data_IF_176097395673
#
_entry.id   IF_176097395673
#
_cell.length_a   1.000
_cell.length_b   1.000
_cell.length_c   1.000
_cell.angle_alpha   90.00
_cell.angle_beta   90.00
_cell.angle_gamma   90.00
#
_symmetry.space_group_name_H-M   'P 1'
#
loop_
_entity.id
_entity.type
_entity.pdbx_description
1 polymer ?
#
# COMPACT_ATOMS: atom_id res chain seq x y z
N UNK A 1 47.35 -7.92 2.58
CA UNK A 1 46.11 -7.50 2.02
C UNK A 1 44.59 -6.47 2.84
N UNK A 2 44.73 -5.38 1.71
CA UNK A 2 44.14 -3.86 2.67
C UNK A 2 42.81 -4.23 2.60
N UNK A 3 42.14 -3.60 3.82
CA UNK A 3 40.95 -4.14 4.19
C UNK A 3 39.59 -3.90 3.27
N UNK A 4 39.98 -2.93 2.21
CA UNK A 4 39.01 -2.58 1.28
C UNK A 4 39.20 -3.56 -0.37
N UNK A 5 40.08 -4.53 -0.59
CA UNK A 5 40.27 -5.56 -1.06
C UNK A 5 39.68 -6.71 -0.61
N UNK A 6 39.59 -7.07 0.99
CA UNK A 6 38.60 -7.98 1.22
C UNK A 6 37.68 -7.53 1.36
N UNK A 7 36.82 -6.40 1.51
CA UNK A 7 35.20 -6.05 1.46
C UNK A 7 34.70 -6.10 -0.30
N UNK A 8 35.89 -5.74 -1.14
CA UNK A 8 35.21 -6.16 -2.12
C UNK A 8 35.56 -7.46 -2.42
N UNK A 9 36.25 -8.38 -2.06
CA UNK A 9 36.16 -10.13 -2.26
C UNK A 9 34.62 -10.38 -1.62
N UNK A 10 34.19 -10.09 -0.24
CA UNK A 10 33.19 -10.23 0.20
C UNK A 10 32.18 -9.63 -0.83
N UNK A 11 31.95 -8.87 -0.83
CA UNK A 11 30.76 -8.19 -1.76
C UNK A 11 30.45 -9.42 -2.86
N UNK A 12 31.95 -9.40 -3.78
CA UNK A 12 31.58 -9.99 -5.18
C UNK A 12 30.99 -11.23 -4.77
N UNK A 13 31.71 -11.84 -3.57
CA UNK A 13 31.07 -13.51 -3.38
C UNK A 13 29.88 -13.75 -3.08
N UNK A 14 29.31 -12.68 -2.22
CA UNK A 14 27.88 -13.03 -1.87
C UNK A 14 26.61 -12.48 -3.38
N UNK A 15 27.55 -11.53 -3.88
CA UNK A 15 26.83 -11.49 -5.52
C UNK A 15 26.46 -12.19 -6.48
N UNK A 16 27.73 -13.77 -5.73
CA UNK A 16 27.44 -14.95 -6.66
C UNK A 16 26.97 -16.25 -6.21
N UNK A 17 27.20 -16.25 -4.59
CA UNK A 17 26.80 -17.73 -3.38
C UNK A 17 25.34 -17.38 -3.01
N UNK A 18 24.74 -16.01 -3.43
CA UNK A 18 23.41 -15.83 -2.94
C UNK A 18 23.54 -16.23 -1.09
N UNK A 19 22.27 -16.19 -0.47
CA UNK A 19 22.03 -16.54 1.04
C UNK A 19 21.58 -17.71 1.11
N UNK A 20 22.65 -19.00 2.08
CA UNK A 20 22.02 -19.77 2.45
C UNK A 20 21.32 -19.86 3.73
N UNK A 21 20.21 -20.79 4.04
CA UNK A 21 19.15 -20.45 5.28
C UNK A 21 19.42 -21.98 6.37
N UNK A 22 19.57 -21.47 7.22
CA UNK A 22 19.69 -22.94 7.87
C UNK A 22 18.27 -23.11 8.48
N UNK A 23 18.43 -24.69 9.13
CA UNK A 23 16.77 -24.99 9.46
C UNK A 23 15.46 -24.80 9.99
N UNK A 24 16.24 -24.00 10.94
CA UNK A 24 15.50 -23.42 12.03
C UNK A 24 15.12 -22.01 11.32
N UNK A 25 15.73 -21.09 10.59
CA UNK A 25 15.69 -20.02 10.13
C UNK A 25 14.38 -20.55 9.35
N UNK A 26 14.42 -21.60 7.93
CA UNK A 26 13.38 -21.72 7.00
C UNK A 26 12.55 -22.22 8.19
N UNK A 27 12.57 -23.25 9.10
CA UNK A 27 11.37 -23.29 9.73
C UNK A 27 10.08 -22.05 10.16
N UNK A 28 10.73 -20.96 10.53
CA UNK A 28 10.19 -19.40 10.78
C UNK A 28 9.75 -18.84 9.46
N UNK A 29 10.75 -18.99 8.40
CA UNK A 29 10.00 -18.02 7.12
C UNK A 29 9.00 -18.94 6.44
N UNK A 30 9.05 -20.64 7.01
CA UNK A 30 7.89 -20.94 5.98
C UNK A 30 6.43 -20.96 6.92
N UNK A 31 6.41 -20.64 7.93
CA UNK A 31 4.95 -19.94 8.99
C UNK A 31 5.26 -18.76 8.64
N UNK A 32 5.98 -17.81 8.53
CA UNK A 32 5.66 -16.29 7.95
C UNK A 32 4.95 -16.46 6.62
N UNK A 33 5.59 -17.30 5.85
CA UNK A 33 4.97 -17.53 4.35
C UNK A 33 3.52 -17.81 4.16
N UNK A 34 3.24 -18.67 5.09
CA UNK A 34 1.92 -19.47 5.46
C UNK A 34 0.56 -18.27 5.69
N UNK A 35 1.14 -17.99 6.82
CA UNK A 35 0.37 -16.53 7.58
C UNK A 35 0.33 -15.60 5.86
N UNK A 36 1.45 -15.32 5.47
CA UNK A 36 1.24 -14.34 3.99
C UNK A 36 0.07 -15.19 3.35
N UNK A 37 0.04 -16.02 2.60
CA UNK A 37 -0.84 -17.17 1.77
C UNK A 37 -2.40 -17.22 2.27
N UNK A 38 -2.26 -17.57 3.39
CA UNK A 38 -3.42 -17.51 3.93
C UNK A 38 -4.16 -16.52 4.40
N UNK A 39 -3.88 -15.33 4.72
CA UNK A 39 -3.73 -13.73 5.04
C UNK A 39 -4.50 -13.55 3.48
N UNK A 40 -3.57 -13.89 2.57
CA UNK A 40 -4.49 -13.33 1.26
C UNK A 40 -5.77 -14.09 0.88
N UNK A 41 -6.17 -15.26 1.35
CA UNK A 41 -6.85 -15.90 1.34
C UNK A 41 -8.47 -15.46 2.15
N UNK A 42 -8.06 -14.95 3.31
CA UNK A 42 -8.60 -14.52 4.39
C UNK A 42 -9.15 -13.10 3.85
N UNK A 43 -8.13 -12.17 3.37
CA UNK A 43 -8.98 -11.01 2.79
C UNK A 43 -9.89 -11.07 0.96
N UNK A 44 -9.48 -11.97 0.04
CA UNK A 44 -10.11 -12.11 -0.24
C UNK A 44 -11.62 -12.85 -0.09
N UNK A 45 -11.70 -13.99 0.56
CA UNK A 45 -12.54 -14.25 1.06
C UNK A 45 -13.38 -13.30 1.66
N UNK A 46 -13.07 -12.26 2.00
CA UNK A 46 -13.74 -11.05 2.84
C UNK A 46 -14.07 -10.19 1.34
N UNK A 47 -13.30 -10.11 0.04
CA UNK A 47 -13.84 -9.03 -0.59
C UNK A 47 -14.74 -9.47 -1.40
N UNK A 48 -14.51 -11.49 -1.43
CA UNK A 48 -15.80 -11.96 -2.94
C UNK A 48 -16.60 -12.53 -2.43
N UNK A 49 -17.05 -11.65 -1.36
CA UNK A 49 -18.79 -11.85 -1.07
C UNK A 49 -19.47 -10.75 -1.47
N UNK A 50 -20.89 -10.71 -1.72
CA UNK A 50 -21.40 -9.47 -1.41
C UNK A 50 -21.44 -9.05 -0.70
N UNK A 51 -21.05 -7.20 -0.05
CA UNK A 51 -21.03 -6.79 0.88
C UNK A 51 -21.85 -7.02 2.06
N UNK A 52 -21.92 -6.70 3.19
CA UNK A 52 -22.62 -6.63 4.11
C UNK A 52 -22.21 -5.23 5.48
N UNK A 53 -23.52 -5.15 5.88
CA UNK A 53 -22.73 -3.85 6.27
C UNK A 53 -21.66 -4.41 7.68
N UNK A 54 -21.71 -5.84 7.93
CA UNK A 54 -20.88 -6.42 8.98
C UNK A 54 -18.91 -6.13 8.73
N UNK A 55 -19.18 -6.97 7.21
CA UNK A 55 -18.38 -7.17 6.25
C UNK A 55 -17.74 -5.74 6.00
N UNK A 56 -18.29 -5.19 5.57
CA UNK A 56 -17.78 -3.53 5.38
C UNK A 56 -17.26 -2.71 6.76
N UNK A 57 -17.85 -3.32 8.02
CA UNK A 57 -17.40 -2.67 9.34
C UNK A 57 -15.90 -3.32 9.48
N UNK A 58 -16.12 -4.14 9.44
CA UNK A 58 -14.82 -5.19 9.39
C UNK A 58 -13.60 -4.82 8.72
N UNK A 59 -13.74 -4.58 7.43
CA UNK A 59 -13.10 -4.01 6.24
C UNK A 59 -12.28 -2.40 7.01
N UNK A 60 -12.76 -1.65 7.74
CA UNK A 60 -12.88 -0.74 7.61
C UNK A 60 -12.34 -0.57 9.07
N UNK A 61 -12.74 -1.47 10.09
CA UNK A 61 -11.37 -1.92 11.34
C UNK A 61 -10.15 -2.58 11.04
N UNK A 62 -9.81 -3.44 10.28
CA UNK A 62 -8.77 -3.99 9.55
C UNK A 62 -7.70 -2.85 8.42
N UNK A 63 -8.57 -1.99 8.22
CA UNK A 63 -7.47 -0.43 7.95
C UNK A 63 -7.29 0.22 8.81
N UNK A 64 -8.08 0.81 9.65
CA UNK A 64 -7.63 1.01 11.04
C UNK A 64 -6.61 0.89 11.70
N UNK A 65 -6.96 -0.41 11.77
CA UNK A 65 -5.28 -1.44 13.04
C UNK A 65 -4.23 -1.16 11.99
N UNK A 66 -3.91 -1.63 10.86
CA UNK A 66 -2.93 -1.65 9.96
C UNK A 66 -2.53 -0.35 10.33
N UNK A 67 -3.10 0.95 10.35
CA UNK A 67 -2.34 2.21 10.49
C UNK A 67 -1.94 2.67 11.78
N UNK A 68 -2.95 1.94 13.08
CA UNK A 68 -2.49 1.96 14.19
C UNK A 68 -1.09 1.31 14.75
N UNK A 69 -1.07 0.16 13.91
CA UNK A 69 -0.02 -0.90 14.06
C UNK A 69 0.90 -1.07 12.93
N UNK A 70 1.59 -0.69 12.53
CA UNK A 70 2.62 -1.18 11.09
C UNK A 70 3.65 -2.20 11.18
N UNK A 71 3.93 -1.77 12.72
CA UNK A 71 4.52 -3.12 13.55
C UNK A 71 4.32 -3.04 15.00
N UNK A 72 4.05 -4.23 15.51
CA UNK A 72 3.48 -4.66 16.96
C UNK A 72 4.33 -5.78 17.77
N UNK A 73 4.19 -4.88 19.11
CA UNK A 73 4.76 -5.49 20.69
C UNK A 73 3.97 -6.60 20.67
N UNK A 74 4.90 -7.98 21.53
CA UNK A 74 4.43 -8.99 21.89
C UNK A 74 3.08 -9.05 22.57
N UNK A 75 2.96 -7.84 23.72
CA UNK A 75 1.31 -7.26 24.28
C UNK A 75 0.49 -7.26 23.33
N UNK A 76 0.78 -6.43 22.32
CA UNK A 76 -0.76 -5.91 21.26
C UNK A 76 -1.35 -7.04 20.79
N UNK A 77 -0.33 -8.22 20.18
CA UNK A 77 -0.08 -9.34 18.82
C UNK A 77 -1.05 -10.13 20.31
N UNK A 78 -0.68 -10.12 21.73
CA UNK A 78 -1.48 -11.25 22.47
C UNK A 78 -3.22 -10.83 22.94
N UNK A 79 -3.54 -9.54 22.83
CA UNK A 79 -4.37 -8.92 22.69
C UNK A 79 -5.75 -8.55 21.67
N UNK A 80 -4.67 -9.04 21.05
CA UNK A 80 -5.30 -8.55 19.51
C UNK A 80 -5.84 -10.19 18.54
N UNK A 81 -6.70 -10.30 18.03
CA UNK A 81 -6.73 -11.63 17.22
C UNK A 81 -6.13 -11.35 15.77
N UNK A 82 -6.26 -10.44 15.03
CA UNK A 82 -6.23 -9.92 13.59
C UNK A 82 -4.64 -9.76 13.29
N UNK A 83 -3.92 -9.45 14.86
CA UNK A 83 -2.50 -9.22 15.02
C UNK A 83 -1.72 -10.64 14.98
N UNK A 84 -2.41 -12.04 15.69
CA UNK A 84 -2.53 -12.95 15.61
C UNK A 84 -2.71 -14.13 14.25
N UNK A 85 -3.48 -13.65 13.27
CA UNK A 85 -4.15 -14.03 11.84
C UNK A 85 -2.59 -13.56 11.10
N UNK A 86 -2.78 -12.07 11.05
CA UNK A 86 -2.29 -11.64 9.97
C UNK A 86 -0.66 -11.13 10.07
N UNK A 87 -0.35 -10.95 10.80
CA UNK A 87 0.84 -10.46 11.17
C UNK A 87 2.14 -11.46 11.31
N UNK A 88 3.17 -11.38 10.54
CA UNK A 88 4.76 -12.20 10.68
C UNK A 88 5.66 -12.03 11.37
N UNK A 89 6.13 -12.69 11.87
CA UNK A 89 7.57 -12.91 12.88
C UNK A 89 9.02 -13.41 12.70
N UNK A 90 9.97 -12.66 13.25
CA UNK A 90 11.49 -13.29 12.78
C UNK A 90 12.01 -13.57 13.95
N UNK A 91 10.81 -13.35 15.57
CA UNK A 91 11.30 -14.26 16.41
C UNK A 91 12.35 -12.82 17.34
N UNK A 92 12.54 -11.60 16.41
CA UNK A 92 12.98 -10.49 16.81
C UNK A 92 12.43 -9.04 16.38
N UNK A 93 12.96 -8.24 17.12
CA UNK A 93 12.34 -6.83 16.78
C UNK A 93 13.16 -6.78 15.35
N UNK A 94 12.10 -5.95 14.70
CA UNK A 94 12.20 -5.68 13.47
C UNK A 94 11.30 -4.52 12.87
N UNK A 95 11.69 -3.79 12.16
CA UNK A 95 10.58 -2.86 11.38
C UNK A 95 10.78 -2.83 9.77
N UNK A 96 11.04 -3.87 9.23
CA UNK A 96 11.01 -4.03 7.89
C UNK A 96 12.09 -5.71 7.89
N UNK A 97 11.82 -5.64 6.60
CA UNK A 97 12.29 -7.45 6.01
C UNK A 97 11.85 -6.81 4.33
N UNK A 98 12.79 -8.18 3.79
CA UNK A 98 12.12 -8.47 2.03
C UNK A 98 11.23 -9.65 1.67
N UNK A 99 10.79 -9.33 0.64
CA UNK A 99 10.27 -10.20 0.29
C UNK A 99 9.40 -10.61 -1.42
N UNK A 100 9.41 -11.65 -1.84
CA UNK A 100 9.25 -12.00 -3.35
C UNK A 100 8.37 -12.12 -3.43
N UNK A 101 7.41 -11.91 -4.76
CA UNK A 101 6.24 -12.70 -5.04
C UNK A 101 6.02 -13.05 -6.23
N UNK A 102 5.40 -14.19 -6.10
CA UNK A 102 4.37 -14.98 -7.92
C UNK A 102 3.09 -14.61 -7.82
N UNK A 103 2.94 -13.87 -8.98
CA UNK A 103 1.29 -14.26 -9.04
C UNK A 103 0.14 -13.35 -8.04
N UNK A 104 0.31 -12.01 -8.03
CA UNK A 104 -0.52 -11.24 -7.11
C UNK A 104 -0.70 -12.02 -5.31
N UNK A 105 0.76 -12.32 -4.51
CA UNK A 105 0.44 -12.48 -3.45
C UNK A 105 0.89 -14.00 -3.68
N UNK A 106 0.24 -14.61 -4.71
CA UNK A 106 -0.27 -16.80 -4.62
C UNK A 106 0.88 -16.76 -3.74
N UNK A 107 2.09 -16.78 -4.32
CA UNK A 107 3.05 -18.07 -3.69
C UNK A 107 3.96 -16.27 -3.06
N UNK A 108 4.37 -16.39 -1.68
CA UNK A 108 5.45 -15.05 -1.60
C UNK A 108 6.16 -15.99 -0.67
N UNK A 109 7.96 -15.45 -0.92
CA UNK A 109 8.75 -15.41 -0.22
C UNK A 109 9.44 -14.73 0.71
N UNK A 110 10.25 -14.61 1.72
CA UNK A 110 10.65 -13.60 2.95
C UNK A 110 11.74 -14.00 3.22
N UNK A 111 12.50 -13.02 3.22
CA UNK A 111 13.59 -12.67 4.11
C UNK A 111 13.69 -11.48 4.74
N UNK A 112 13.83 -11.91 6.51
CA UNK A 112 13.74 -11.37 7.42
C UNK A 112 15.19 -10.23 7.53
N UNK A 113 16.40 -10.67 6.44
CA UNK A 113 17.32 -9.67 6.76
C UNK A 113 17.04 -8.38 5.12
N UNK A 114 18.18 -7.47 5.02
CA UNK A 114 17.77 -6.40 4.27
C UNK A 114 19.16 -6.22 2.98
N UNK A 115 19.42 -7.61 2.75
CA UNK A 115 20.33 -7.70 1.74
C UNK A 115 19.68 -8.24 0.23
N UNK A 116 19.17 -6.80 -0.07
CA UNK A 116 18.01 -7.60 -1.07
C UNK A 116 18.95 -8.02 -2.82
N UNK A 117 21.06 -8.43 -2.44
CA UNK A 117 21.47 -8.62 -3.53
C UNK A 117 21.58 -10.23 -3.53
N UNK A 118 21.67 -10.45 -2.20
CA UNK A 118 22.20 -11.84 -1.60
C UNK A 118 20.71 -12.68 -1.81
N UNK A 119 19.56 -12.20 -1.17
CA UNK A 119 18.23 -12.46 -1.59
C UNK A 119 17.64 -12.85 -3.01
N UNK A 120 18.39 -12.04 -3.87
CA UNK A 120 17.90 -12.18 -5.35
C UNK A 120 18.32 -13.54 -5.81
N UNK A 121 19.63 -13.61 -5.02
CA UNK A 121 20.63 -14.86 -5.38
C UNK A 121 20.21 -16.23 -5.04
N UNK A 122 19.65 -16.37 -3.57
CA UNK A 122 19.07 -17.23 -2.73
C UNK A 122 18.70 -18.21 -3.60
N UNK A 123 18.18 -18.54 -4.19
CA UNK A 123 17.11 -19.46 -4.75
C UNK A 123 15.94 -19.28 -4.75
N UNK A 124 15.49 -18.66 -3.52
CA UNK A 124 14.04 -18.50 -3.26
C UNK A 124 13.27 -17.15 -3.35
N UNK A 125 14.15 -16.24 -4.42
CA UNK A 125 13.25 -15.53 -4.92
C UNK A 125 12.90 -15.39 -6.28
N UNK A 126 11.75 -15.07 -6.53
CA UNK A 126 10.93 -15.42 -7.42
C UNK A 126 10.83 -14.55 -8.83
N UNK A 127 10.84 -15.56 -10.11
CA UNK A 127 10.43 -14.48 -11.03
C UNK A 127 9.53 -14.06 -11.59
N UNK A 128 9.09 -13.03 -11.94
CA UNK A 128 7.91 -12.31 -12.19
C UNK A 128 7.65 -13.05 -13.41
N UNK A 129 6.02 -13.07 -13.03
CA UNK A 129 5.19 -13.38 -14.24
C UNK A 129 6.12 -14.43 -15.74
N UNK A 130 5.95 -14.23 -16.87
CA UNK A 130 6.44 -14.94 -18.01
C UNK A 130 8.18 -13.93 -18.46
N UNK A 131 8.35 -13.17 -17.47
CA UNK A 131 9.95 -12.13 -17.32
C UNK A 131 10.97 -12.85 -17.15
N UNK A 132 12.38 -12.77 -17.06
CA UNK A 132 14.13 -13.31 -16.37
C UNK A 132 13.69 -12.43 -14.98
N UNK A 133 12.97 -11.56 -15.39
CA UNK A 133 12.88 -10.69 -13.84
C UNK A 133 12.99 -10.97 -12.47
N UNK A 134 13.69 -11.47 -11.79
CA UNK A 134 13.44 -11.36 -10.07
C UNK A 134 12.95 -10.05 -9.57
N UNK A 135 11.94 -10.05 -9.48
CA UNK A 135 11.51 -8.74 -8.13
C UNK A 135 11.32 -9.33 -6.83
N UNK A 136 12.19 -8.17 -6.30
CA UNK A 136 12.23 -8.07 -4.60
C UNK A 136 11.65 -6.97 -4.23
N UNK A 137 11.01 -6.74 -3.21
CA UNK A 137 9.97 -5.76 -2.74
C UNK A 137 10.28 -5.77 -0.98
N UNK A 138 10.09 -4.32 -0.83
CA UNK A 138 10.36 -4.34 1.06
C UNK A 138 9.09 -3.93 1.73
N UNK A 139 9.36 -4.19 2.79
CA UNK A 139 7.89 -3.65 3.72
C UNK A 139 8.69 -2.75 4.24
N UNK A 140 8.67 -1.44 4.51
CA UNK A 140 9.42 -0.78 5.40
C UNK A 140 8.77 0.43 5.68
N UNK A 141 9.00 1.40 6.16
CA UNK A 141 8.39 2.82 6.71
C UNK A 141 8.71 3.20 5.29
N UNK A 142 9.80 3.36 4.77
CA UNK A 142 10.98 3.83 3.81
C UNK A 142 9.78 4.07 2.28
N UNK A 143 9.58 2.46 2.11
CA UNK A 143 8.31 1.56 1.16
C UNK A 143 7.08 2.28 1.08
N UNK A 144 6.54 2.49 2.55
CA UNK A 144 5.35 2.65 2.29
C UNK A 144 4.71 4.50 2.29
N UNK A 145 5.65 5.18 2.16
CA UNK A 145 5.50 6.89 1.97
C UNK A 145 5.35 7.44 2.81
N UNK A 146 5.06 7.08 3.82
CA UNK A 146 4.84 7.18 5.29
C UNK A 146 5.03 8.94 5.68
N UNK A 147 6.22 8.50 5.60
CA UNK A 147 6.94 10.06 6.14
C UNK A 147 6.74 11.44 4.80
N UNK A 148 6.73 10.80 3.60
CA UNK A 148 6.73 11.83 3.12
C UNK A 148 4.78 12.65 2.74
N UNK A 149 4.00 11.92 3.36
CA UNK A 149 2.76 11.70 3.76
C UNK A 149 2.51 12.92 4.64
N UNK A 150 3.72 12.77 5.89
CA UNK A 150 3.70 13.29 8.02
C UNK A 150 4.46 14.13 7.36
N UNK A 151 5.37 14.74 6.32
CA UNK A 151 5.41 16.36 6.06
C UNK A 151 4.20 17.43 5.22
N UNK A 152 2.87 16.56 5.24
CA UNK A 152 2.30 17.30 4.54
C UNK A 152 1.69 18.26 5.95
N UNK A 153 1.64 19.72 6.03
CA UNK A 153 1.32 20.76 7.11
C UNK A 153 0.24 19.80 7.88
N UNK A 154 0.06 19.61 9.67
CA UNK A 154 -1.33 19.52 9.76
C UNK A 154 -1.49 17.58 9.87
N UNK A 155 -0.64 16.90 8.75
CA UNK A 155 -1.11 15.62 8.54
C UNK A 155 -0.71 15.00 10.07
N UNK A 156 0.38 15.34 10.99
CA UNK A 156 1.24 14.76 11.56
C UNK A 156 0.17 14.79 13.31
N UNK A 157 -0.66 16.36 13.21
CA UNK A 157 -1.37 16.21 14.30
C UNK A 157 -2.81 15.66 14.30
N UNK A 158 -3.26 15.21 12.93
CA UNK A 158 -4.25 14.44 11.86
C UNK A 158 -4.26 13.00 12.60
N UNK A 159 -3.01 12.47 12.52
CA UNK A 159 -2.65 10.92 12.56
C UNK A 159 -2.70 11.05 14.31
N UNK A 160 -2.26 11.48 15.17
CA UNK A 160 -2.08 11.80 16.44
C UNK A 160 -3.56 11.43 16.62
N UNK A 161 -4.22 12.50 16.43
CA UNK A 161 -5.64 12.27 16.91
C UNK A 161 -6.77 11.09 16.60
N UNK A 162 -6.33 10.49 15.41
CA UNK A 162 -6.60 9.39 15.00
C UNK A 162 -6.52 7.85 15.83
N UNK A 163 -5.37 8.41 16.34
CA UNK A 163 -4.66 7.09 17.02
C UNK A 163 -3.52 6.16 16.32
N UNK A 164 -2.70 7.11 15.42
CA UNK A 164 -2.21 6.15 14.22
C UNK A 164 -0.83 6.24 14.12
N UNK A 165 -0.15 5.65 13.86
CA UNK A 165 1.13 5.19 13.99
C UNK A 165 2.31 6.81 12.68
N UNK A 166 3.02 6.66 13.72
CA UNK A 166 4.11 8.03 12.67
C UNK A 166 5.41 7.69 12.52
N UNK A 167 5.46 6.65 12.42
CA UNK A 167 6.92 5.76 12.57
C UNK A 167 6.69 4.13 12.73
N UNK A 168 7.55 3.51 11.90
CA UNK A 168 7.37 1.69 12.49
C UNK A 168 8.74 1.51 12.98
N UNK A 169 8.00 1.16 14.47
CA UNK A 169 8.79 1.26 15.51
C UNK A 169 9.71 -0.37 15.35
N UNK A 170 10.89 -0.72 16.25
CA UNK A 170 11.04 -2.04 16.00
C UNK A 170 10.31 -2.68 16.75
N UNK A 171 9.70 -3.76 16.52
CA UNK A 171 8.70 -4.30 17.38
C UNK A 171 9.06 -6.02 16.69
N UNK A 172 8.19 -6.85 17.56
CA UNK A 172 8.15 -8.40 17.19
C UNK A 172 7.30 -9.04 16.24
N UNK A 173 6.27 -8.15 15.89
CA UNK A 173 5.37 -8.62 14.88
C UNK A 173 5.48 -7.09 13.97
N UNK A 174 5.16 -7.72 12.50
CA UNK A 174 5.00 -7.12 11.38
C UNK A 174 3.92 -7.31 10.46
N UNK A 175 3.54 -6.20 9.90
CA UNK A 175 2.69 -6.68 8.56
C UNK A 175 3.17 -7.70 7.73
N UNK A 176 1.97 -8.67 7.26
CA UNK A 176 2.55 -9.51 6.24
C UNK A 176 2.63 -8.60 4.99
N UNK A 177 3.20 -9.51 3.67
CA UNK A 177 3.73 -8.83 2.53
C UNK A 177 1.68 -8.10 2.43
N UNK A 178 0.90 -9.02 2.00
CA UNK A 178 -0.18 -8.15 1.40
C UNK A 178 -0.61 -7.37 2.11
N UNK A 179 -0.89 -7.90 3.36
CA UNK A 179 -1.34 -6.56 4.13
C UNK A 179 -0.82 -4.77 4.41
N UNK A 180 0.53 -5.39 4.19
CA UNK A 180 1.16 -4.18 4.11
C UNK A 180 0.61 -3.15 2.32
N UNK A 181 0.80 -4.01 1.13
CA UNK A 181 0.72 -3.46 0.07
C UNK A 181 -0.98 -3.23 -0.38
N UNK A 182 -1.87 -4.11 0.08
CA UNK A 182 -2.97 -3.98 -0.54
C UNK A 182 -3.83 -3.08 0.61
N UNK A 183 -3.53 -3.11 1.97
CA UNK A 183 -4.21 -2.42 2.43
C UNK A 183 -4.38 -1.14 3.47
N UNK A 184 -2.75 -1.77 4.55
CA UNK A 184 -1.80 -0.45 4.90
C UNK A 184 -1.67 0.64 3.80
N UNK A 185 -0.38 0.49 2.52
CA UNK A 185 -0.61 1.86 1.96
C UNK A 185 -2.02 2.18 0.81
N UNK A 186 -3.00 1.79 0.81
CA UNK A 186 -4.41 1.82 0.48
C UNK A 186 -4.70 2.97 1.68
N UNK A 187 -4.65 2.33 3.09
CA UNK A 187 -5.53 3.23 3.90
C UNK A 187 -4.48 4.85 4.22
N UNK A 188 -3.13 4.81 4.17
CA UNK A 188 -2.32 5.68 4.55
C UNK A 188 -2.91 7.16 2.95
N UNK A 189 -3.10 6.14 1.94
CA UNK A 189 -3.12 6.82 1.29
C UNK A 189 -4.83 7.88 1.14
N UNK A 190 -6.09 7.12 1.08
CA UNK A 190 -7.03 7.67 1.42
C UNK A 190 -7.18 8.57 2.45
N UNK A 191 -6.67 8.07 4.07
CA UNK A 191 -6.63 8.97 4.80
C UNK A 191 -5.89 10.30 4.60
N UNK A 192 -4.88 9.89 4.06
CA UNK A 192 -4.20 11.56 3.43
C UNK A 192 -4.56 12.55 2.95
N UNK A 193 -5.36 11.85 1.46
CA UNK A 193 -6.25 12.27 0.11
C UNK A 193 -7.11 13.14 1.05
N UNK A 194 -8.30 11.86 1.65
CA UNK A 194 -9.10 13.04 2.62
C UNK A 194 -8.72 14.23 3.10
N UNK A 195 -7.99 14.06 3.75
CA UNK A 195 -7.44 15.17 5.01
C UNK A 195 -6.70 16.33 4.27
N UNK A 196 -6.43 15.90 2.73
CA UNK A 196 -5.63 17.17 2.20
C UNK A 196 -6.97 18.04 1.49
N UNK A 197 -8.18 17.06 0.91
CA UNK A 197 -8.72 17.70 -0.13
C UNK A 197 -9.91 18.37 0.84
N UNK A 198 -9.78 17.98 2.35
CA UNK A 198 -10.79 18.92 2.92
C UNK A 198 -9.89 19.68 3.36
N UNK A 199 -8.86 19.88 3.86
CA UNK A 199 -8.30 21.72 4.06
C UNK A 199 -7.45 22.17 3.14
N UNK A 200 -7.56 21.63 1.73
CA UNK A 200 -6.64 22.81 0.65
C UNK A 200 -8.25 23.24 -0.25
N UNK A 201 -9.12 22.50 -0.08
CA UNK A 201 -10.60 22.78 -0.86
C UNK A 201 -11.61 23.08 -0.25
N UNK A 202 -12.05 22.77 0.60
CA UNK A 202 -12.88 22.57 1.57
C UNK A 202 -13.81 21.17 1.46
N UNK A 203 -13.54 20.18 0.87
CA UNK A 203 -14.06 19.25 0.28
C UNK A 203 -14.54 17.86 1.17
N UNK A 204 -15.71 17.75 1.61
CA UNK A 204 -15.88 16.37 2.70
C UNK A 204 -16.22 15.29 1.62
N UNK A 205 -15.48 14.69 1.67
CA UNK A 205 -15.42 13.31 0.64
C UNK A 205 -16.23 12.14 1.58
N UNK A 206 -17.54 11.65 1.07
CA UNK A 206 -18.56 10.97 1.96
C UNK A 206 -18.41 9.13 1.59
N UNK A 207 -18.18 8.76 2.65
CA UNK A 207 -18.36 7.23 2.49
C UNK A 207 -19.17 6.58 1.69
N UNK A 208 -18.50 5.10 0.67
CA UNK A 208 -19.66 4.09 -0.30
C UNK A 208 -20.28 3.91 1.14
N UNK A 209 -21.78 3.34 0.72
CA UNK A 209 -22.66 2.25 1.96
C UNK A 209 -23.19 1.58 1.49
N UNK A 210 -23.43 1.52 0.16
CA UNK A 210 -23.69 0.70 -0.82
C UNK A 210 -22.91 -0.54 -1.16
N UNK A 211 -23.52 -1.52 -0.47
CA UNK A 211 -23.19 -3.27 -0.57
C UNK A 211 -22.73 -3.67 -1.85
N UNK A 212 -23.16 -3.17 -3.09
CA UNK A 212 -23.26 -3.57 -4.56
C UNK A 212 -22.01 -2.88 -5.07
N UNK A 213 -21.60 -1.43 -4.51
CA UNK A 213 -20.50 -1.03 -5.21
C UNK A 213 -19.60 -0.34 -4.48
N UNK A 214 -19.72 -0.67 -3.16
CA UNK A 214 -18.93 -0.65 -1.96
C UNK A 214 -17.58 -0.24 -2.11
N UNK A 215 -16.59 -1.24 -3.22
CA UNK A 215 -14.94 -1.70 -3.06
C UNK A 215 -14.98 -0.86 -4.84
N UNK A 216 -16.07 -0.25 -5.60
CA UNK A 216 -15.61 0.30 -7.02
C UNK A 216 -14.60 1.69 -6.34
N UNK A 217 -14.81 2.02 -5.72
CA UNK A 217 -14.10 3.72 -5.70
C UNK A 217 -13.63 3.85 -4.02
N UNK A 218 -13.28 4.75 -3.51
CA UNK A 218 -12.82 5.03 -2.03
C UNK A 218 -14.13 5.84 -1.52
N UNK A 219 -14.55 6.77 -2.38
CA UNK A 219 -15.16 7.57 -1.63
C UNK A 219 -16.23 8.82 -2.84
N UNK A 220 -17.32 9.08 -2.10
CA UNK A 220 -18.14 9.92 -3.19
C UNK A 220 -17.89 11.55 -2.43
N UNK A 221 -17.61 11.92 -3.88
CA UNK A 221 -17.55 13.92 -3.69
C UNK A 221 -18.36 14.44 -3.88
N UNK A 222 -18.98 13.87 -4.63
CA UNK A 222 -21.10 13.97 -5.10
C UNK A 222 -21.65 12.87 -5.32
N UNK A 223 -23.07 12.77 -5.80
CA UNK A 223 -24.08 11.80 -5.55
C UNK A 223 -23.75 10.94 -6.86
N UNK A 224 -23.26 11.66 -8.14
CA UNK A 224 -22.58 10.55 -9.25
C UNK A 224 -20.82 11.16 -9.16
N UNK A 225 -20.28 11.86 -8.90
CA UNK A 225 -18.91 11.70 -9.09
C UNK A 225 -17.62 11.14 -7.25
N UNK A 226 -16.78 10.14 -7.80
CA UNK A 226 -16.46 9.57 -7.25
C UNK A 226 -14.99 9.81 -7.02
N UNK A 227 -13.86 9.88 -5.95
CA UNK A 227 -12.78 9.41 -6.14
C UNK A 227 -12.32 8.44 -5.75
N UNK A 228 -11.08 7.64 -5.70
CA UNK A 228 -10.17 6.58 -5.62
C UNK A 228 -8.82 7.37 -5.79
N UNK A 229 -8.32 6.80 -3.99
CA UNK A 229 -6.85 7.50 -3.92
C UNK A 229 -6.12 6.23 -4.30
N UNK A 230 -4.52 6.90 -4.75
CA UNK A 230 -3.45 5.69 -4.94
C UNK A 230 -2.64 6.52 -4.39
N UNK A 231 -1.71 5.56 -4.26
CA UNK A 231 -0.23 5.47 -3.05
C UNK A 231 0.94 5.22 -3.76
N UNK A 232 0.92 5.27 -5.23
CA UNK A 232 2.01 4.62 -6.45
C UNK A 232 3.40 5.69 -6.09
N UNK A 233 4.39 4.34 -6.17
CA UNK A 233 5.41 4.76 -7.23
C UNK A 233 5.52 4.21 -8.64
N UNK A 234 6.06 4.64 -10.03
CA UNK A 234 5.49 5.21 -11.12
C UNK A 234 6.26 3.46 -11.22
N UNK A 235 6.93 2.95 -11.29
CA UNK A 235 7.48 1.46 -11.46
C UNK A 235 6.96 0.49 -11.94
N UNK A 236 5.06 0.77 -11.28
CA UNK A 236 4.02 -0.36 -12.17
C UNK A 236 3.60 0.15 -13.21
N UNK A 237 4.60 -0.35 -14.20
CA UNK A 237 3.80 -0.97 -15.65
C UNK A 237 3.07 -2.09 -15.73
N UNK A 238 1.69 -2.05 -14.89
CA UNK A 238 0.75 -2.30 -15.42
C UNK A 238 0.20 -1.99 -16.72
N UNK A 239 -0.36 -2.67 -17.34
CA UNK A 239 -1.32 -2.37 -18.63
C UNK A 239 -2.43 -1.66 -18.44
N UNK A 240 -2.06 -0.26 -18.49
CA UNK A 240 -2.60 0.87 -18.68
C UNK A 240 -4.02 0.92 -19.02
N UNK A 241 -4.17 0.51 -19.71
CA UNK A 241 -5.54 0.25 -20.81
C UNK A 241 -6.39 -1.29 -19.96
N UNK A 242 -5.92 -1.99 -19.52
CA UNK A 242 -7.13 -2.83 -18.95
C UNK A 242 -7.48 -2.34 -17.31
N UNK A 243 -6.07 -1.43 -16.43
CA UNK A 243 -6.93 -0.77 -15.54
C UNK A 243 -8.26 0.28 -15.91
N UNK A 244 -7.57 0.65 -16.61
CA UNK A 244 -8.59 2.01 -17.24
C UNK A 244 -10.00 1.16 -17.65
N UNK A 245 -9.99 0.53 -18.65
CA UNK A 245 -11.28 -0.99 -19.06
C UNK A 245 -12.41 -0.98 -17.70
N UNK A 246 -11.16 -1.57 -16.47
CA UNK A 246 -11.82 -2.15 -15.08
C UNK A 246 -12.54 -0.88 -14.39
N UNK A 247 -11.70 0.48 -14.45
CA UNK A 247 -12.48 1.61 -14.02
C UNK A 247 -13.93 2.32 -14.66
N UNK A 248 -13.61 2.31 -15.82
CA UNK A 248 -14.71 2.35 -17.29
C UNK A 248 -16.02 1.77 -16.82
N UNK A 249 -15.29 0.02 -17.09
CA UNK A 249 -17.18 -0.39 -16.56
C UNK A 249 -17.65 -0.37 -14.89
N UNK A 250 -16.81 -0.02 -14.20
CA UNK A 250 -17.29 0.71 -12.83
C UNK A 250 -17.84 1.49 -12.64
N UNK A 251 -17.72 2.71 -13.44
CA UNK A 251 -18.34 3.99 -14.03
C UNK A 251 -20.02 3.72 -14.51
N UNK A 252 -19.79 2.51 -15.56
CA UNK A 252 -20.95 2.43 -16.22
C UNK A 252 -21.92 1.65 -15.35
N UNK A 253 -21.09 1.00 -14.43
CA UNK A 253 -22.20 -0.15 -13.92
C UNK A 253 -22.69 0.40 -12.94
N UNK A 254 -22.51 2.18 -12.05
CA UNK A 254 -23.40 2.49 -11.05
C UNK A 254 -24.04 3.85 -11.72
N UNK A 255 -23.37 4.45 -13.00
CA UNK A 255 -24.41 5.65 -13.96
C UNK A 255 -23.44 6.71 -13.20
N UNK A 256 -22.17 6.54 -13.03
CA UNK A 256 -21.58 7.57 -12.35
C UNK A 256 -21.40 8.57 -13.74
N UNK A 257 -21.35 9.88 -13.48
CA UNK A 257 -20.82 11.27 -14.14
C UNK A 257 -19.35 11.27 -14.42
N UNK A 258 -18.47 11.02 -13.01
CA UNK A 258 -16.81 10.94 -13.61
C UNK A 258 -16.04 10.26 -11.99
N UNK A 259 -15.32 10.18 -12.30
CA UNK A 259 -14.00 9.68 -11.28
C UNK A 259 -12.74 10.82 -11.12
N UNK A 260 -12.21 10.62 -10.00
CA UNK A 260 -11.02 11.34 -9.90
C UNK A 260 -10.40 10.17 -9.53
N UNK A 261 -9.05 9.55 -10.46
CA UNK A 261 -7.97 8.84 -9.48
C UNK A 261 -6.84 9.73 -9.34
N UNK A 262 -6.75 9.68 -7.97
CA UNK A 262 -5.97 10.61 -7.51
C UNK A 262 -4.24 9.83 -6.38
N UNK A 263 -3.02 9.93 -7.21
CA UNK A 263 -2.15 9.70 -6.43
C UNK A 263 -1.84 10.82 -5.58
N UNK A 264 -1.70 10.12 -4.55
CA UNK A 264 -1.13 11.13 -2.90
C UNK A 264 0.18 12.12 -3.24
N UNK A 265 0.99 10.95 -3.50
CA UNK A 265 2.50 11.54 -3.19
C UNK A 265 2.91 11.50 -4.82
N UNK A 266 3.93 11.63 -5.45
CA UNK A 266 4.49 11.25 -6.72
C UNK A 266 5.87 12.03 -6.83
N UNK A 267 6.81 11.91 -7.15
CA UNK A 267 8.11 11.95 -7.63
C UNK A 267 8.37 12.83 -9.16
N UNK A 268 8.73 13.49 -9.41
CA UNK A 268 9.07 14.45 -10.42
C UNK A 268 8.23 14.29 -11.77
N UNK A 269 8.91 12.72 -12.42
CA UNK A 269 8.92 12.42 -13.49
C UNK A 269 7.41 11.97 -13.48
N UNK A 270 6.36 12.13 -13.12
CA UNK A 270 5.11 11.66 -14.05
C UNK A 270 4.48 12.74 -14.67
N UNK A 271 4.20 12.68 -15.98
CA UNK A 271 3.53 13.19 -16.82
C UNK A 271 2.32 12.76 -16.87
N UNK A 272 1.27 12.98 -16.39
CA UNK A 272 -0.06 12.38 -16.44
C UNK A 272 -0.50 12.98 -18.29
N UNK A 273 -0.86 11.42 -18.90
CA UNK A 273 -1.69 12.12 -19.57
C UNK A 273 -2.86 11.94 -18.92
N UNK A 274 -2.91 13.40 -19.14
CA UNK A 274 -4.12 13.89 -18.89
C UNK A 274 -5.27 13.82 -19.63
N UNK A 275 -5.85 12.53 -19.83
CA UNK A 275 -6.73 12.05 -20.58
C UNK A 275 -7.95 12.51 -20.14
N UNK A 276 -8.32 13.63 -19.89
CA UNK A 276 -9.55 13.73 -20.07
C UNK A 276 -10.71 13.52 -20.90
N UNK A 277 -11.26 12.32 -20.78
CA UNK A 277 -12.37 11.72 -21.06
C UNK A 277 -13.20 12.38 -19.76
N UNK A 278 -14.13 13.25 -20.31
CA UNK A 278 -14.89 13.95 -19.80
C UNK A 278 -15.36 12.60 -18.12
N UNK A 279 -15.53 11.76 -18.26
CA UNK A 279 -15.82 10.82 -16.80
C UNK A 279 -14.46 10.31 -15.96
N UNK A 280 -13.33 10.33 -16.88
CA UNK A 280 -12.27 9.70 -15.63
C UNK A 280 -10.87 10.55 -16.11
N UNK A 281 -10.82 11.35 -14.32
CA UNK A 281 -9.91 12.24 -14.36
C UNK A 281 -8.33 11.82 -13.37
N UNK A 282 -7.09 11.54 -14.27
CA UNK A 282 -6.24 10.80 -13.95
C UNK A 282 -5.57 11.88 -13.01
N UNK A 283 -5.19 12.04 -11.41
CA UNK A 283 -4.57 12.77 -10.71
C UNK A 283 -2.89 12.93 -10.28
N UNK A 284 -2.01 13.47 -10.53
CA UNK A 284 -0.71 12.73 -10.61
C UNK A 284 -0.03 12.95 -9.21
N UNK A 285 -0.34 14.01 -8.65
CA UNK A 285 -0.08 13.92 -7.04
C UNK A 285 -0.62 15.20 -6.44
N UNK A 286 -0.99 14.89 -4.93
CA UNK A 286 -1.48 16.06 -4.44
C UNK A 286 -0.23 16.76 -3.95
N UNK A 287 0.82 15.96 -3.33
CA UNK A 287 1.61 16.58 -2.40
C UNK A 287 3.30 16.32 -3.22
N UNK A 288 4.27 16.73 -2.83
CA UNK A 288 5.68 16.31 -3.82
C UNK A 288 5.94 15.42 -1.70
N UNK A 289 7.43 14.61 -2.71
CA UNK A 289 8.22 14.18 -1.47
C UNK A 289 8.52 15.05 -0.42
N UNK A 290 8.82 16.14 0.13
CA UNK A 290 8.56 17.21 0.69
C UNK A 290 7.47 17.90 1.56
N UNK A 291 6.48 17.35 0.75
CA UNK A 291 5.16 17.51 1.73
C UNK A 291 4.13 18.64 1.40
N UNK A 292 4.85 19.61 0.60
CA UNK A 292 4.76 20.57 -0.60
C UNK A 292 3.06 20.15 -1.45
N UNK A 293 2.09 21.49 -1.41
CA UNK A 293 1.32 21.11 -2.15
C UNK A 293 1.38 21.48 -3.43
N UNK A 294 0.60 20.43 -4.77
CA UNK A 294 0.44 20.74 -5.80
C UNK A 294 -0.85 21.61 -6.82
N UNK A 295 -0.56 22.94 -6.57
CA UNK A 295 -1.62 23.13 -6.93
C UNK A 295 -2.38 23.33 -8.12
N UNK A 296 -1.59 23.01 -8.99
CA UNK A 296 -2.29 22.89 -10.51
C UNK A 296 -2.45 21.42 -10.54
N UNK A 297 -2.59 20.65 -10.38
CA UNK A 297 -3.13 19.14 -9.63
C UNK A 297 -4.40 19.21 -8.83
N UNK A 298 -4.36 20.30 -7.72
CA UNK A 298 -5.94 19.81 -7.16
C UNK A 298 -7.03 21.14 -8.08
N UNK A 299 -6.50 22.13 -9.24
CA UNK A 299 -7.52 22.69 -9.88
C UNK A 299 -8.00 21.71 -11.14
N UNK A 300 -7.10 20.61 -11.12
CA UNK A 300 -7.86 19.38 -11.80
C UNK A 300 -9.45 18.54 -11.49
N UNK A 301 -9.74 19.13 -10.28
CA UNK A 301 -11.00 19.07 -9.69
C UNK A 301 -11.71 20.20 -10.24
N UNK A 302 -13.11 19.57 -10.52
CA UNK A 302 -14.01 20.78 -11.23
C UNK A 302 -14.85 21.29 -9.98
N UNK A 303 -14.68 22.45 -9.95
CA UNK A 303 -15.17 23.08 -8.96
C UNK A 303 -17.01 22.75 -9.02
N UNK A 304 -17.69 22.44 -10.52
CA UNK A 304 -18.61 22.04 -10.55
C UNK A 304 -19.10 20.61 -9.71
N UNK A 305 -18.38 20.06 -9.76
CA UNK A 305 -18.65 18.30 -9.09
C UNK A 305 -19.03 18.57 -7.62
N UNK A 306 -18.55 20.12 -6.65
CA UNK A 306 -18.55 19.34 -5.71
C UNK A 306 -19.43 21.02 -4.83
N UNK A 307 -19.34 22.13 -5.35
CA UNK A 307 -19.63 23.53 -5.27
C UNK A 307 -20.98 23.45 -5.42
N UNK A 308 -21.64 22.84 -6.69
CA UNK A 308 -23.29 22.54 -6.17
C UNK A 308 -24.13 21.98 -5.09
N UNK A 309 -23.43 20.90 -4.43
CA UNK A 309 -23.95 19.98 -3.30
C UNK A 309 -24.16 20.34 -2.01
N UNK A 310 -24.27 22.46 -1.91
CA UNK A 310 -24.81 22.86 -0.95
C UNK A 310 -25.88 23.16 -0.79
#
# INVERSE_FOLDING_TARGET
MSEKVLTIQIVSMRETIGKDYLPDENLMLNKAEKISSVGLWTIRRMLAKDWTTESMQLWEQLRSLVLQYPTASTYDWQNNEYLQKLYITSGEKRNQYIYSQYSDFNDVTIDFGNDKVAFKNSKRAKIKGNSDEVAIYEMSEKESGLQAILRYPGMKAHFEEMGYALKFEMNEYLLSPVLFHNIYKGALGEVAGKFILKRELGIELSPITVPEYFEFFDYKLSDDVYVDFKNWKFTYVQDRDEIRKDILRKLEAIGAKRVYIINVVSDKNYKPSAIVDQCLVEIPMLIREDGTVCYENLHMICKEDFENVN
#
